data_IF_236940060361
#
_entry.id   IF_236940060361
#
_cell.length_a   1.000
_cell.length_b   1.000
_cell.length_c   1.000
_cell.angle_alpha   90.00
_cell.angle_beta   90.00
_cell.angle_gamma   90.00
#
_symmetry.space_group_name_H-M   'P 1'
#
loop_
_entity.id
_entity.type
_entity.pdbx_description
1 polymer ?
#
# COMPACT_ATOMS: atom_id res chain seq x y z
N UNK A 1 10.08 7.94 7.51
CA UNK A 1 10.07 6.81 7.89
C UNK A 1 9.59 6.52 9.61
N UNK A 2 9.18 5.47 9.78
CA UNK A 2 8.72 5.11 11.31
C UNK A 2 10.10 5.32 12.26
N UNK A 3 10.11 5.62 13.10
CA UNK A 3 10.86 6.02 14.45
C UNK A 3 11.32 4.77 14.67
N UNK A 4 13.16 4.58 15.09
CA UNK A 4 13.27 3.55 16.06
C UNK A 4 12.61 2.83 17.46
N UNK A 5 12.11 3.76 18.17
CA UNK A 5 11.28 3.64 18.95
C UNK A 5 9.75 2.83 18.58
N UNK A 6 9.42 3.32 17.84
CA UNK A 6 8.08 2.67 16.97
C UNK A 6 8.49 0.89 17.28
N UNK A 7 9.43 1.06 16.32
CA UNK A 7 9.54 -0.59 15.87
C UNK A 7 9.56 -1.34 16.82
N UNK A 8 10.07 -0.76 17.79
CA UNK A 8 10.74 -1.30 19.63
C UNK A 8 9.31 -1.78 19.86
N UNK A 9 8.24 -0.70 20.16
CA UNK A 9 7.14 -1.11 20.36
C UNK A 9 6.03 -1.92 19.78
N UNK A 10 6.02 -2.25 18.37
CA UNK A 10 5.61 -2.96 17.50
C UNK A 10 6.39 -4.46 17.93
N UNK A 11 7.01 -4.85 18.06
CA UNK A 11 8.27 -6.18 18.46
C UNK A 11 7.45 -6.42 19.56
N UNK A 12 7.87 -5.92 20.66
CA UNK A 12 7.49 -5.72 22.15
C UNK A 12 5.93 -6.46 22.53
N UNK A 13 4.95 -5.56 21.54
CA UNK A 13 4.08 -5.91 21.35
C UNK A 13 3.68 -7.04 20.54
N UNK A 14 3.85 -7.50 19.53
CA UNK A 14 3.86 -8.73 18.65
C UNK A 14 4.22 -9.49 19.49
N UNK A 15 5.29 -10.06 20.63
CA UNK A 15 5.22 -11.11 21.29
C UNK A 15 4.29 -11.22 22.51
N UNK A 16 3.92 -10.17 22.97
CA UNK A 16 3.16 -10.17 23.61
C UNK A 16 1.22 -10.28 23.58
N UNK A 17 0.58 -9.59 22.17
CA UNK A 17 -0.22 -9.59 21.33
C UNK A 17 -0.74 -10.93 21.10
N UNK A 18 0.47 -11.68 20.38
CA UNK A 18 0.38 -12.48 18.66
C UNK A 18 0.97 -13.91 19.04
N UNK A 19 1.90 -13.49 20.67
CA UNK A 19 2.69 -14.61 21.06
C UNK A 19 3.53 -14.94 19.58
N UNK A 20 3.68 -13.95 18.63
CA UNK A 20 4.81 -13.81 17.43
C UNK A 20 5.95 -13.38 17.61
N UNK A 21 7.16 -13.96 17.82
CA UNK A 21 8.13 -13.44 17.34
C UNK A 21 8.66 -12.75 16.16
N UNK A 22 7.97 -11.29 16.00
CA UNK A 22 8.40 -10.64 15.02
C UNK A 22 9.43 -9.51 15.19
N UNK A 23 10.38 -9.38 14.35
CA UNK A 23 11.93 -9.28 14.35
C UNK A 23 11.89 -7.05 13.68
N UNK A 24 13.65 -7.09 14.35
CA UNK A 24 13.14 -5.84 13.20
C UNK A 24 12.72 -5.93 11.95
N UNK A 25 13.61 -6.61 10.94
CA UNK A 25 13.91 -6.80 9.94
C UNK A 25 12.38 -7.00 9.03
N UNK A 26 12.11 -7.82 9.84
CA UNK A 26 10.73 -8.41 9.36
C UNK A 26 9.72 -7.40 9.37
N UNK A 27 9.34 -6.62 10.37
CA UNK A 27 8.85 -4.93 9.92
C UNK A 27 9.18 -4.08 8.99
N UNK A 28 10.50 -3.78 9.25
CA UNK A 28 11.01 -2.92 7.74
C UNK A 28 10.52 -3.31 6.60
N UNK A 29 11.15 -4.79 6.38
CA UNK A 29 10.55 -5.51 4.83
C UNK A 29 8.64 -5.50 4.56
N UNK A 30 8.15 -5.52 5.78
CA UNK A 30 6.82 -5.22 5.75
C UNK A 30 5.98 -3.88 5.95
N UNK A 31 7.08 -2.87 6.46
CA UNK A 31 6.84 -1.60 5.93
C UNK A 31 7.14 -0.84 4.37
N UNK A 32 8.01 -1.15 4.13
CA UNK A 32 8.82 -0.99 2.52
C UNK A 32 7.98 -1.05 1.91
N UNK A 33 7.53 -2.48 2.16
CA UNK A 33 6.32 -3.24 1.11
C UNK A 33 5.19 -2.52 1.51
N UNK A 34 4.56 -2.14 2.66
CA UNK A 34 3.23 -1.71 2.28
C UNK A 34 3.31 -0.15 2.08
N UNK A 35 4.54 0.48 2.33
CA UNK A 35 4.56 1.98 1.84
C UNK A 35 4.86 2.19 0.01
N UNK A 36 5.53 0.97 -0.60
CA UNK A 36 5.81 0.97 -1.86
C UNK A 36 4.30 -0.09 -2.58
N UNK A 37 3.64 -0.14 -1.75
CA UNK A 37 2.06 -0.67 -2.68
C UNK A 37 1.42 0.90 -2.43
N UNK A 38 0.98 1.24 -1.20
CA UNK A 38 0.48 2.78 -1.19
C UNK A 38 1.17 3.89 -2.21
N UNK A 39 2.28 3.91 -2.26
CA UNK A 39 2.35 4.52 -3.30
C UNK A 39 2.49 4.51 -5.13
N UNK A 40 2.51 2.68 -5.13
CA UNK A 40 2.01 2.66 -6.44
C UNK A 40 0.55 2.91 -6.39
N UNK A 41 -0.58 2.75 -5.26
CA UNK A 41 -1.85 2.97 -5.72
C UNK A 41 -1.87 4.84 -5.98
N UNK A 42 -1.45 5.11 -5.59
CA UNK A 42 -1.14 6.99 -5.65
C UNK A 42 -0.76 6.99 -6.81
N UNK A 43 0.16 6.59 -7.32
CA UNK A 43 1.19 6.65 -8.87
C UNK A 43 -0.33 6.35 -9.58
N UNK A 44 -0.93 5.35 -9.84
CA UNK A 44 -2.09 4.79 -10.35
C UNK A 44 -3.43 6.02 -10.33
N UNK A 45 -3.71 6.04 -9.26
CA UNK A 45 -4.77 7.25 -9.42
C UNK A 45 -4.28 8.37 -10.15
N UNK A 46 -3.18 8.64 -9.82
CA UNK A 46 -2.87 10.09 -10.70
C UNK A 46 -2.92 9.56 -12.52
N UNK A 47 -2.42 8.81 -12.70
CA UNK A 47 -2.19 8.31 -13.97
C UNK A 47 -3.71 8.41 -14.85
N UNK A 48 -4.47 7.41 -13.70
CA UNK A 48 -6.13 6.99 -14.24
C UNK A 48 -6.83 8.18 -14.47
N UNK A 49 -6.50 9.21 -13.57
CA UNK A 49 -7.40 10.60 -13.73
C UNK A 49 -9.08 10.29 -13.40
N UNK A 50 -9.57 10.73 -13.70
CA UNK A 50 -11.02 10.52 -13.76
C UNK A 50 -11.66 8.78 -14.40
N UNK A 51 -10.67 7.81 -14.82
CA UNK A 51 -10.72 6.57 -14.39
C UNK A 51 -11.17 6.41 -13.07
N UNK A 52 -10.72 6.92 -11.99
CA UNK A 52 -10.60 6.20 -10.98
C UNK A 52 -11.89 7.06 -9.45
N UNK A 53 -12.94 6.07 -9.55
CA UNK A 53 -14.33 5.90 -8.54
C UNK A 53 -13.44 6.24 -7.15
N UNK A 54 -13.79 7.20 -6.12
CA UNK A 54 -13.86 7.47 -5.08
C UNK A 54 -14.68 6.77 -4.26
N UNK A 55 -15.66 6.39 -4.74
CA UNK A 55 -16.62 5.90 -3.93
C UNK A 55 -16.98 4.55 -3.67
N UNK A 56 -16.64 4.12 -5.17
CA UNK A 56 -15.94 2.46 -5.27
C UNK A 56 -15.14 1.97 -4.62
N UNK A 57 -13.94 3.07 -4.62
CA UNK A 57 -12.13 2.63 -4.70
C UNK A 57 -11.95 1.45 -5.81
N UNK A 58 -12.08 1.62 -7.14
CA UNK A 58 -11.99 0.68 -8.07
C UNK A 58 -11.51 1.69 -9.28
N UNK A 59 -11.29 0.62 -10.48
CA UNK A 59 -10.57 2.07 -11.38
C UNK A 59 -11.30 1.49 -12.66
N UNK A 60 -12.62 2.56 -13.24
CA UNK A 60 -13.02 2.27 -14.62
C UNK A 60 -11.94 2.52 -15.75
N UNK A 61 -11.22 1.80 -15.49
CA UNK A 61 -10.28 2.31 -17.33
C UNK A 61 -10.64 0.83 -18.14
N UNK A 62 -10.39 1.48 -19.70
CA UNK A 62 -10.37 0.38 -20.27
C UNK A 62 -9.44 -0.42 -20.81
N UNK A 63 -9.39 -2.05 -21.36
CA UNK A 63 -8.50 -2.86 -21.07
C UNK A 63 -6.76 -1.76 -21.67
N UNK A 64 -7.85 -1.00 -22.92
CA UNK A 64 -6.34 -0.24 -23.37
C UNK A 64 -5.42 0.70 -22.67
N UNK A 65 -6.45 1.18 -21.57
CA UNK A 65 -5.48 2.24 -20.99
C UNK A 65 -5.33 1.46 -19.91
N UNK A 66 -5.41 0.40 -19.18
CA UNK A 66 -4.68 -0.41 -18.32
C UNK A 66 -3.60 -0.92 -18.84
N UNK A 67 -3.62 -1.19 -20.16
CA UNK A 67 -2.14 -1.74 -21.01
C UNK A 67 -0.84 -0.89 -20.64
N UNK A 68 -1.86 0.70 -21.33
CA UNK A 68 -0.62 2.22 -21.24
C UNK A 68 0.20 1.91 -19.92
N UNK A 69 -0.96 1.86 -19.30
CA UNK A 69 -0.53 2.25 -17.63
C UNK A 69 0.48 1.05 -16.88
N UNK A 70 0.26 0.01 -17.06
CA UNK A 70 1.20 -1.37 -16.89
C UNK A 70 2.39 -1.00 -17.52
N UNK A 71 2.77 -0.86 -18.69
CA UNK A 71 4.00 -0.25 -19.43
C UNK A 71 4.65 0.55 -18.70
N UNK A 72 4.27 1.64 -17.71
CA UNK A 72 4.58 2.43 -17.19
C UNK A 72 5.10 1.82 -15.68
N UNK A 73 4.14 1.14 -14.86
CA UNK A 73 3.57 1.21 -13.75
C UNK A 73 2.93 -0.45 -13.62
N UNK A 74 4.09 -1.19 -13.65
CA UNK A 74 3.97 -2.85 -13.99
C UNK A 74 3.73 -3.19 -13.27
N UNK A 75 3.78 -2.92 -11.57
CA UNK A 75 3.27 -2.90 -10.36
C UNK A 75 1.93 -2.79 -10.00
N UNK A 76 1.24 -2.28 -10.32
CA UNK A 76 -0.27 -1.67 -10.65
C UNK A 76 -1.02 -2.98 -11.09
N UNK A 77 -0.50 -3.86 -11.25
CA UNK A 77 -1.62 -4.99 -12.03
C UNK A 77 -2.30 -5.58 -10.84
N UNK A 78 -1.78 -5.50 -9.79
CA UNK A 78 -2.42 -6.50 -8.37
C UNK A 78 -3.72 -5.69 -7.69
N UNK A 79 -3.77 -4.69 -8.44
CA UNK A 79 -5.10 -3.58 -7.94
C UNK A 79 -6.11 -3.81 -9.16
N UNK A 80 -5.54 -4.15 -10.71
CA UNK A 80 -6.88 -4.43 -11.20
C UNK A 80 -8.17 -5.24 -10.92
N UNK A 81 -8.05 -5.86 -9.94
CA UNK A 81 -9.34 -6.49 -9.50
C UNK A 81 -9.63 -6.37 -8.03
N UNK A 82 -8.75 -6.28 -7.05
CA UNK A 82 -8.95 -6.03 -5.68
C UNK A 82 -8.50 -4.86 -4.84
N UNK A 83 -8.34 -3.72 -5.44
CA UNK A 83 -8.25 -2.47 -4.86
C UNK A 83 -7.14 -2.41 -3.65
N UNK A 84 -7.10 -1.00 -3.02
CA UNK A 84 -5.97 -1.17 -2.22
C UNK A 84 -6.39 -2.17 -0.71
N UNK A 85 -6.36 -2.65 -0.20
CA UNK A 85 -6.05 -3.68 0.70
C UNK A 85 -5.92 -2.42 1.68
N UNK A 86 -7.28 -2.47 3.21
CA UNK A 86 -6.92 -1.93 4.45
C UNK A 86 -6.25 -0.03 4.01
N UNK A 87 -7.13 0.77 2.99
CA UNK A 87 -6.95 1.83 2.24
C UNK A 87 -7.07 2.87 3.18
N UNK A 88 -8.14 2.60 4.21
CA UNK A 88 -7.73 3.73 5.56
C UNK A 88 -6.65 3.74 6.11
N UNK A 89 -6.28 2.62 6.89
CA UNK A 89 -5.10 2.30 7.86
C UNK A 89 -3.94 2.82 6.76
N UNK A 90 -3.70 2.70 5.67
CA UNK A 90 -2.43 2.91 4.94
C UNK A 90 -2.42 4.46 4.56
N UNK A 91 -3.51 5.18 4.25
CA UNK A 91 -3.75 6.22 4.52
C UNK A 91 -3.02 6.99 5.97
N UNK A 92 -3.76 6.54 6.79
CA UNK A 92 -3.00 6.93 8.12
C UNK A 92 -2.05 6.84 8.20
N UNK A 93 -1.12 5.63 7.94
CA UNK A 93 0.32 5.42 8.06
C UNK A 93 1.10 6.23 7.41
N UNK A 94 0.44 6.23 5.80
CA UNK A 94 1.62 6.62 5.10
C UNK A 94 1.40 8.24 3.77
N UNK A 95 -0.13 8.57 4.34
CA UNK A 95 -0.51 10.04 3.63
C UNK A 95 0.32 11.14 4.22
N UNK A 96 0.62 10.93 5.91
CA UNK A 96 1.99 12.29 5.94
C UNK A 96 3.07 12.11 6.36
N UNK A 97 3.74 10.72 5.47
CA UNK A 97 5.14 10.78 5.47
C UNK A 97 5.80 11.67 4.36
#
# INVERSE_FOLDING_TARGET
MLKPRSFRNIMEKGIQEFQQVVTYWNLRTRWVYLNDMYNTWETLKQLAGEGYDEVTDTFNLTESRWAEILEILPKAMRFKLNGLPNREQMTLLFAQI
#
